data_IF_224038746340
#
_entry.id   IF_224038746340
#
_cell.length_a   1.000
_cell.length_b   1.000
_cell.length_c   1.000
_cell.angle_alpha   90.00
_cell.angle_beta   90.00
_cell.angle_gamma   90.00
#
_symmetry.space_group_name_H-M   'P 1'
#
loop_
_entity.id
_entity.type
_entity.pdbx_description
1 polymer ?
#
# COMPACT_ATOMS: atom_id res chain seq x y z
N UNK A 1 3.07 -4.29 8.54
CA UNK A 1 4.47 -3.71 8.18
C UNK A 1 4.49 -2.96 6.92
N UNK A 2 5.45 -2.73 6.73
CA UNK A 2 5.54 -1.36 5.63
C UNK A 2 7.01 -1.75 5.20
N UNK A 3 7.33 -2.02 3.38
CA UNK A 3 8.56 -2.37 3.69
C UNK A 3 8.61 -1.66 1.88
N UNK A 4 10.10 -1.16 1.67
CA UNK A 4 10.21 -0.56 0.28
C UNK A 4 11.85 -1.14 -0.39
N UNK A 5 11.69 -2.17 -1.37
CA UNK A 5 12.06 -3.50 -1.56
C UNK A 5 12.60 -4.04 -0.32
N UNK A 6 13.81 -4.06 -0.03
CA UNK A 6 14.11 -5.00 1.11
C UNK A 6 14.48 -4.02 2.69
N UNK A 7 14.26 -2.92 2.49
CA UNK A 7 14.58 -1.58 3.64
C UNK A 7 13.04 -1.53 4.25
N UNK A 8 13.01 -1.93 5.85
CA UNK A 8 11.32 -1.94 6.53
C UNK A 8 11.09 -0.61 7.03
N UNK A 9 10.31 -0.03 6.94
CA UNK A 9 9.92 1.29 7.06
C UNK A 9 9.96 1.20 8.66
N UNK A 10 10.55 2.53 9.16
CA UNK A 10 10.75 2.60 10.29
C UNK A 10 9.51 3.59 10.86
N UNK A 11 9.05 3.60 12.22
CA UNK A 11 7.44 4.00 12.63
C UNK A 11 8.61 5.20 13.21
N UNK A 12 8.31 6.65 12.82
CA UNK A 12 8.43 8.02 12.91
C UNK A 12 7.30 9.28 13.04
N UNK A 13 7.21 9.94 13.62
CA UNK A 13 6.42 11.52 14.03
C UNK A 13 7.33 12.69 13.59
N UNK A 14 6.48 12.50 12.00
CA UNK A 14 7.16 13.33 10.78
C UNK A 14 6.46 14.75 11.09
N UNK A 15 7.50 16.04 11.54
CA UNK A 15 6.74 17.42 11.37
C UNK A 15 6.23 17.56 10.20
N UNK A 16 6.84 17.03 8.83
CA UNK A 16 6.82 18.15 7.87
C UNK A 16 5.72 17.34 6.82
N UNK A 17 5.44 16.05 7.19
CA UNK A 17 4.26 15.44 6.02
C UNK A 17 2.94 16.02 5.99
N UNK A 18 2.23 17.18 6.88
CA UNK A 18 1.44 18.20 6.42
C UNK A 18 1.83 19.13 6.02
N UNK A 19 3.24 19.35 6.26
CA UNK A 19 3.90 20.91 6.08
C UNK A 19 5.18 21.02 5.85
N UNK A 20 5.77 21.20 4.50
CA UNK A 20 7.08 21.03 4.31
C UNK A 20 8.08 22.47 5.42
N UNK A 21 9.38 21.76 6.00
CA UNK A 21 9.75 23.06 6.14
C UNK A 21 10.57 23.81 6.00
N UNK A 22 10.37 24.90 6.02
CA UNK A 22 10.96 26.34 5.43
C UNK A 22 11.11 26.10 3.67
N UNK A 23 12.09 26.63 3.62
CA UNK A 23 11.98 27.20 1.83
C UNK A 23 12.07 25.78 0.92
N UNK A 24 10.78 25.31 0.81
CA UNK A 24 10.72 24.21 -0.34
C UNK A 24 9.85 24.19 -1.26
N UNK A 25 9.65 23.56 -2.04
CA UNK A 25 8.42 23.03 -3.01
C UNK A 25 7.89 22.00 -3.53
N UNK A 26 7.08 22.32 -3.51
CA UNK A 26 5.71 21.21 -4.00
C UNK A 26 5.89 20.72 -5.53
N UNK A 27 5.96 19.77 -6.29
CA UNK A 27 6.62 19.48 -7.43
C UNK A 27 5.37 18.39 -7.93
N UNK A 28 4.76 18.73 -9.25
CA UNK A 28 3.46 17.12 -9.40
C UNK A 28 4.23 15.48 -9.47
N UNK A 29 3.75 14.58 -8.59
CA UNK A 29 4.21 13.45 -8.55
C UNK A 29 4.74 12.82 -9.88
N UNK A 30 6.18 12.44 -9.68
CA UNK A 30 6.49 11.44 -10.83
C UNK A 30 6.36 10.32 -10.34
N UNK A 31 5.77 9.74 -9.20
CA UNK A 31 5.28 7.90 -8.51
C UNK A 31 4.25 7.65 -9.15
N UNK A 32 3.85 6.83 -9.78
CA UNK A 32 2.70 6.00 -10.26
C UNK A 32 3.03 4.25 -10.02
N UNK A 33 1.67 3.45 -10.02
CA UNK A 33 1.73 2.48 -10.28
C UNK A 33 2.59 1.77 -11.51
N UNK A 34 3.45 0.98 -11.52
CA UNK A 34 4.40 0.50 -12.30
C UNK A 34 3.63 -1.04 -12.91
N UNK A 35 3.19 -1.48 -12.39
CA UNK A 35 2.55 -3.14 -12.81
C UNK A 35 1.30 -3.47 -11.72
N UNK A 36 0.43 -4.90 -11.87
CA UNK A 36 -0.38 -5.11 -11.07
C UNK A 36 0.37 -5.23 -9.58
N UNK A 37 -0.75 -5.53 -8.71
CA UNK A 37 -0.47 -5.57 -7.13
C UNK A 37 -0.05 -7.12 -7.04
N UNK A 38 0.82 -8.06 -6.64
CA UNK A 38 0.67 -9.54 -6.30
C UNK A 38 0.76 -9.74 -4.77
N UNK A 39 -0.32 -10.54 -4.45
CA UNK A 39 -0.79 -11.26 -3.05
C UNK A 39 0.41 -12.45 -2.88
N UNK A 40 0.90 -12.60 -1.72
CA UNK A 40 1.57 -13.76 -1.23
C UNK A 40 1.31 -14.30 -0.08
N UNK A 41 1.08 -15.18 0.06
CA UNK A 41 0.93 -16.19 1.69
C UNK A 41 2.14 -15.64 2.64
N UNK A 42 2.50 -15.47 4.54
CA UNK A 42 3.28 -15.49 5.10
C UNK A 42 3.52 -17.10 5.47
N UNK A 43 2.88 -18.13 5.03
CA UNK A 43 2.46 -19.68 5.67
C UNK A 43 2.99 -20.13 4.15
N UNK A 44 3.72 -20.49 3.95
CA UNK A 44 4.28 -21.13 2.76
C UNK A 44 4.28 -22.57 2.35
N UNK A 45 4.72 -22.76 3.55
CA UNK A 45 4.38 -24.42 4.54
C UNK A 45 3.17 -24.86 3.60
N UNK A 46 1.64 -24.07 3.73
CA UNK A 46 0.51 -23.95 3.69
C UNK A 46 -0.11 -23.38 2.41
N UNK A 47 0.13 -25.18 1.22
CA UNK A 47 0.07 -25.49 0.22
C UNK A 47 -1.52 -24.54 -0.38
N UNK A 48 -2.25 -24.63 0.54
CA UNK A 48 -3.67 -24.17 0.41
C UNK A 48 -3.55 -22.66 0.65
N UNK A 49 -2.92 -22.28 1.17
CA UNK A 49 -2.78 -20.14 1.66
C UNK A 49 -2.06 -19.98 0.39
N UNK A 50 -0.97 -20.66 -0.11
CA UNK A 50 -0.39 -20.40 -1.75
C UNK A 50 -1.38 -20.57 -2.56
N UNK A 51 -2.22 -21.56 -2.91
CA UNK A 51 -3.10 -21.21 -3.87
C UNK A 51 -4.32 -20.49 -3.43
N UNK A 52 -4.68 -19.94 -2.80
CA UNK A 52 -5.83 -19.01 -2.53
C UNK A 52 -4.89 -17.63 -2.59
N UNK A 53 -3.21 -17.07 -2.07
CA UNK A 53 -3.11 -16.41 -2.76
C UNK A 53 -3.20 -15.82 -4.40
N UNK A 54 -2.76 -17.01 -5.28
CA UNK A 54 -2.98 -17.47 -6.74
C UNK A 54 -3.61 -17.39 -7.05
N UNK A 55 -5.19 -17.48 -7.08
CA UNK A 55 -6.49 -17.14 -6.87
C UNK A 55 -6.97 -15.90 -6.82
N UNK A 56 -6.23 -15.46 -5.52
CA UNK A 56 -6.28 -13.99 -5.49
C UNK A 56 -5.97 -12.88 -6.46
N UNK A 57 -4.73 -13.26 -6.59
CA UNK A 57 -3.81 -12.56 -8.11
C UNK A 57 -4.66 -12.50 -9.67
N UNK A 58 -5.29 -14.09 -9.60
CA UNK A 58 -5.50 -14.46 -11.14
C UNK A 58 -7.12 -13.33 -11.11
N UNK A 59 -7.98 -13.09 -9.75
CA UNK A 59 -9.36 -12.54 -9.89
C UNK A 59 -9.03 -11.40 -9.50
N UNK A 60 -8.12 -10.95 -9.47
CA UNK A 60 -7.73 -9.18 -9.42
C UNK A 60 -7.19 -8.81 -10.17
N UNK A 61 -6.51 -9.56 -11.18
CA UNK A 61 -5.76 -8.55 -12.44
C UNK A 61 -6.92 -8.09 -13.07
N UNK A 62 -6.92 -6.70 -12.73
CA UNK A 62 -7.79 -6.00 -13.54
C UNK A 62 -7.15 -5.39 -14.71
N UNK A 63 -6.92 -5.90 -16.17
CA UNK A 63 -6.38 -5.12 -16.97
C UNK A 63 -7.74 -4.61 -18.01
N UNK A 64 -7.46 -3.27 -18.22
CA UNK A 64 -7.99 -2.68 -19.39
C UNK A 64 -7.43 -3.97 -20.50
N UNK A 65 -8.45 -4.34 -21.14
CA UNK A 65 -8.16 -5.53 -22.67
C UNK A 65 -8.64 -4.99 -24.02
N UNK A 66 -8.87 -3.42 -23.88
CA UNK A 66 -9.50 -2.55 -25.80
C UNK A 66 -8.73 -1.43 -25.20
N UNK A 67 -8.13 -1.36 -26.70
CA UNK A 67 -7.78 0.15 -27.10
C UNK A 67 -7.93 1.29 -26.94
N UNK A 68 -9.58 0.91 -26.97
CA UNK A 68 -10.99 2.00 -26.85
C UNK A 68 -11.07 2.65 -25.77
N UNK A 69 -9.99 3.53 -25.82
CA UNK A 69 -10.12 4.17 -24.04
C UNK A 69 -11.36 4.65 -23.43
N UNK A 70 -11.58 3.92 -22.05
CA UNK A 70 -12.42 4.21 -20.91
C UNK A 70 -11.63 5.36 -20.22
N UNK A 71 -12.21 6.23 -19.73
CA UNK A 71 -11.66 7.12 -18.86
C UNK A 71 -10.89 6.48 -17.47
N UNK A 72 -9.63 7.34 -17.23
CA UNK A 72 -8.80 6.72 -16.00
C UNK A 72 -9.96 6.41 -14.62
N UNK A 73 -10.54 5.19 -14.15
CA UNK A 73 -11.47 5.27 -13.22
C UNK A 73 -10.41 4.82 -12.05
N UNK A 74 -10.59 6.00 -11.17
CA UNK A 74 -9.93 6.36 -10.31
C UNK A 74 -9.05 4.89 -9.72
N UNK A 75 -7.48 5.06 -9.48
CA UNK A 75 -6.68 4.50 -8.96
C UNK A 75 -6.82 3.72 -8.15
N UNK A 76 -8.10 2.67 -7.66
CA UNK A 76 -8.19 1.74 -6.62
C UNK A 76 -7.69 0.37 -6.56
N UNK A 77 -6.64 -0.19 -5.55
CA UNK A 77 -6.02 -1.05 -5.46
C UNK A 77 -6.66 -2.11 -4.89
N UNK A 78 -6.41 -3.69 -4.90
CA UNK A 78 -7.67 -4.78 -4.48
C UNK A 78 -6.08 -5.86 -4.14
N UNK A 79 -6.27 -5.45 -2.52
CA UNK A 79 -5.50 -5.98 -1.34
C UNK A 79 -6.05 -7.33 -1.08
N UNK A 80 -5.26 -7.91 -0.33
CA UNK A 80 -5.83 -8.85 0.47
C UNK A 80 -5.27 -8.61 2.35
N UNK A 81 -6.31 -8.59 3.48
CA UNK A 81 -6.52 -8.10 4.50
C UNK A 81 -5.99 -9.19 5.95
N UNK A 82 -4.98 -8.91 6.65
CA UNK A 82 -5.06 -9.88 7.44
C UNK A 82 -3.75 -10.17 7.64
N UNK A 83 -3.06 -10.53 8.70
CA UNK A 83 -1.68 -10.67 8.89
C UNK A 83 -1.06 -12.05 8.14
N UNK A 84 -1.69 -12.47 7.45
CA UNK A 84 -1.21 -13.96 7.11
C UNK A 84 -0.67 -13.85 5.25
N UNK A 85 -1.30 -12.11 5.44
CA UNK A 85 -1.00 -12.18 3.90
C UNK A 85 0.38 -11.40 3.68
N UNK A 86 1.19 -10.86 2.22
CA UNK A 86 1.89 -9.77 1.99
C UNK A 86 1.63 -9.30 0.74
N UNK A 87 1.73 -8.27 0.66
CA UNK A 87 0.75 -7.51 -0.45
C UNK A 87 2.03 -6.41 -1.23
N UNK A 88 2.37 -7.13 -2.68
CA UNK A 88 3.53 -6.18 -3.14
C UNK A 88 2.56 -5.36 -4.20
N UNK A 89 3.08 -3.99 -3.65
CA UNK A 89 2.57 -2.74 -4.88
C UNK A 89 3.72 -2.31 -5.70
N UNK A 90 3.76 -2.62 -6.70
CA UNK A 90 4.81 -2.04 -7.92
C UNK A 90 4.59 -0.74 -7.93
N UNK A 91 5.52 0.35 -7.75
CA UNK A 91 5.55 2.17 -7.92
C UNK A 91 6.50 2.54 -8.17
N UNK A 92 6.50 2.96 -10.12
CA UNK A 92 7.86 3.30 -10.37
C UNK A 92 7.97 5.22 -9.86
N UNK A 93 8.69 5.59 -8.98
CA UNK A 93 9.11 6.49 -8.28
C UNK A 93 9.99 7.67 -9.59
N UNK A 94 9.82 7.74 -10.76
CA UNK A 94 10.22 8.10 -11.65
C UNK A 94 12.51 8.63 -11.28
N UNK A 95 12.55 9.19 -12.68
CA UNK A 95 13.85 9.06 -12.57
C UNK A 95 14.46 10.72 -12.39
N UNK A 96 13.43 11.50 -12.09
CA UNK A 96 13.10 12.67 -11.26
C UNK A 96 12.48 13.08 -10.60
N UNK A 97 12.65 13.97 -9.65
CA UNK A 97 14.22 14.26 -8.84
C UNK A 97 14.41 12.58 -7.90
N UNK A 98 15.76 12.82 -7.89
CA UNK A 98 16.14 11.50 -6.39
C UNK A 98 15.59 11.59 -5.46
N UNK A 99 14.04 11.00 -5.10
CA UNK A 99 14.08 10.84 -3.43
C UNK A 99 14.87 10.11 -2.97
N UNK A 100 15.64 11.09 -1.67
CA UNK A 100 16.19 10.75 -0.80
C UNK A 100 15.51 9.71 0.58
N UNK A 101 14.29 10.64 0.45
CA UNK A 101 13.49 9.94 1.87
C UNK A 101 12.18 9.62 1.43
N UNK A 102 11.40 8.86 1.76
CA UNK A 102 9.70 8.48 1.55
C UNK A 102 9.08 8.60 2.97
N UNK A 103 8.15 8.77 2.89
CA UNK A 103 7.01 8.76 3.65
C UNK A 103 5.61 8.54 3.63
N UNK A 104 5.43 7.30 4.24
CA UNK A 104 3.95 6.38 3.75
C UNK A 104 3.14 6.58 6.05
N UNK A 105 1.52 7.04 5.25
CA UNK A 105 0.68 7.49 6.35
C UNK A 105 -0.33 7.10 6.01
N UNK A 106 -1.33 6.71 6.67
CA UNK A 106 -3.14 7.12 6.57
C UNK A 106 -3.05 8.30 6.12
N UNK A 107 -3.66 8.82 5.15
CA UNK A 107 -4.54 10.40 5.00
C UNK A 107 -5.77 10.52 5.75
N UNK A 108 -6.32 9.51 6.08
CA UNK A 108 -7.74 9.74 6.99
C UNK A 108 -7.54 10.47 8.44
N UNK A 109 -5.71 10.15 8.79
CA UNK A 109 -5.87 10.91 10.24
C UNK A 109 -6.01 12.23 10.61
N UNK A 110 -6.62 12.93 11.66
CA UNK A 110 -6.89 14.08 12.21
C UNK A 110 -5.90 15.51 11.70
N UNK A 111 -4.72 15.21 11.78
CA UNK A 111 -3.62 15.93 11.53
C UNK A 111 -3.68 16.02 9.85
N UNK A 112 -3.38 15.30 8.84
CA UNK A 112 -3.57 15.53 7.68
C UNK A 112 -5.10 15.92 7.24
N UNK A 113 -6.29 15.51 7.86
CA UNK A 113 -7.29 16.85 7.65
C UNK A 113 -7.20 18.05 7.88
N UNK A 114 -6.56 18.35 8.94
CA UNK A 114 -6.83 19.51 9.49
C UNK A 114 -7.44 19.80 10.87
N UNK A 115 -7.83 18.67 11.61
CA UNK A 115 -8.79 18.35 12.55
C UNK A 115 -8.15 18.77 13.80
N UNK A 116 -7.00 18.60 13.75
CA UNK A 116 -5.68 18.43 14.39
C UNK A 116 -4.53 18.73 14.54
N UNK A 117 -3.30 19.72 14.99
CA UNK A 117 -2.13 20.14 14.49
C UNK A 117 -1.23 19.39 14.86
N UNK A 118 -0.10 19.14 14.25
CA UNK A 118 1.07 18.10 15.18
C UNK A 118 1.93 17.21 14.30
N UNK A 119 2.58 16.75 14.91
CA UNK A 119 3.36 15.80 13.92
C UNK A 119 2.31 13.89 13.72
N UNK A 120 2.58 13.73 12.21
CA UNK A 120 2.16 12.69 11.76
C UNK A 120 2.85 11.33 11.80
N UNK A 121 1.87 10.48 12.44
CA UNK A 121 2.64 9.25 12.59
C UNK A 121 3.20 8.60 10.63
N UNK A 122 4.01 8.32 10.62
CA UNK A 122 4.65 7.67 9.60
C UNK A 122 5.26 6.39 9.14
N UNK A 123 5.61 5.52 8.28
CA UNK A 123 5.97 4.74 8.18
C UNK A 123 7.86 5.75 7.38
N UNK A 124 8.66 5.67 7.82
CA UNK A 124 9.81 6.69 7.42
C UNK A 124 10.56 5.37 6.37
N UNK A 125 11.38 6.04 5.31
CA UNK A 125 12.82 5.53 4.77
C UNK A 125 13.30 6.46 4.45
N UNK A 126 14.36 6.50 5.39
CA UNK A 126 15.38 7.62 5.25
C UNK A 126 17.27 7.24 4.64
N UNK A 127 17.36 5.80 4.14
CA UNK A 127 17.96 5.57 3.25
C UNK A 127 18.09 6.08 1.77
N UNK A 128 17.71 6.74 1.09
CA UNK A 128 17.65 6.64 -0.38
C UNK A 128 18.89 6.75 -0.70
N UNK A 129 19.19 7.05 -2.45
CA UNK A 129 18.45 7.48 -3.09
C UNK A 129 17.15 6.84 -3.53
N UNK A 130 16.28 6.88 -3.91
CA UNK A 130 14.90 5.88 -3.99
C UNK A 130 14.43 6.72 -5.80
N UNK A 131 14.65 5.85 -6.70
CA UNK A 131 14.05 5.93 -8.04
C UNK A 131 13.53 4.54 -8.74
N UNK A 132 13.12 4.54 -10.33
CA UNK A 132 13.05 3.94 -11.21
C UNK A 132 11.79 2.93 -10.26
N UNK A 133 11.77 1.70 -10.62
CA UNK A 133 10.67 1.00 -10.30
C UNK A 133 10.86 0.28 -8.60
N UNK A 134 10.06 0.75 -8.20
CA UNK A 134 9.85 -0.14 -6.11
C UNK A 134 9.02 -1.01 -6.03
N UNK A 135 9.43 -1.75 -5.25
CA UNK A 135 8.11 -3.21 -4.86
C UNK A 135 7.75 -2.44 -3.34
N UNK A 136 6.72 -1.54 -2.62
CA UNK A 136 5.81 -1.84 -1.59
C UNK A 136 5.65 -2.58 -1.07
N UNK A 137 6.04 -3.31 -0.22
CA UNK A 137 5.01 -4.32 0.79
C UNK A 137 4.29 -3.83 1.59
N UNK A 138 2.98 -4.17 2.10
CA UNK A 138 1.90 -3.60 2.89
C UNK A 138 1.70 -5.01 3.50
N UNK A 139 1.53 -5.02 4.98
CA UNK A 139 0.14 -6.03 5.76
C UNK A 139 -0.71 -5.15 6.18
N UNK A 140 -1.49 -5.58 6.07
CA UNK A 140 -2.89 -4.66 6.85
C UNK A 140 -3.21 -5.85 7.73
N UNK A 141 -3.36 -5.54 8.68
CA UNK A 141 -3.97 -6.02 10.24
C UNK A 141 -5.24 -6.35 9.82
N UNK A 142 -6.20 -5.24 9.48
CA UNK A 142 -7.86 -5.88 9.35
C UNK A 142 -8.01 -5.47 7.86
N UNK A 143 -9.29 -6.12 6.98
CA UNK A 143 -9.66 -6.10 6.03
C UNK A 143 -10.60 -4.32 6.35
N UNK A 144 -10.14 -3.42 4.81
CA UNK A 144 -11.09 -2.16 5.00
C UNK A 144 -10.91 -1.56 3.91
N UNK A 145 -11.08 -0.23 3.77
CA UNK A 145 -10.84 0.82 2.38
C UNK A 145 -9.81 1.88 3.06
N UNK A 146 -8.81 2.10 3.04
CA UNK A 146 -7.52 3.11 3.15
C UNK A 146 -6.85 3.89 2.24
N UNK A 147 -7.14 5.03 2.62
CA UNK A 147 -6.36 5.89 1.51
C UNK A 147 -5.31 6.05 2.15
N UNK A 148 -3.89 6.01 1.44
CA UNK A 148 -2.64 5.93 1.89
C UNK A 148 -1.77 7.33 1.09
N UNK A 149 -1.02 7.58 1.78
CA UNK A 149 -0.23 9.02 0.73
C UNK A 149 0.97 8.71 0.80
N UNK A 150 1.61 8.26 0.16
CA UNK A 150 3.52 8.56 -0.16
C UNK A 150 3.94 9.63 -0.40
N UNK A 151 4.67 10.66 0.87
CA UNK A 151 5.50 11.40 0.69
C UNK A 151 6.75 10.95 0.21
N UNK A 152 7.17 11.33 -1.06
CA UNK A 152 8.94 11.97 -1.52
C UNK A 152 9.35 13.21 -1.18
N UNK A 153 10.75 12.83 -0.39
CA UNK A 153 11.30 14.23 0.02
C UNK A 153 12.60 14.22 -0.87
N UNK A 154 13.30 15.18 -1.70
CA UNK A 154 14.46 15.35 -1.84
C UNK A 154 15.20 16.29 -0.79
N UNK A 155 16.82 15.56 -1.00
CA UNK A 155 17.59 16.70 -0.25
C UNK A 155 18.21 18.02 -0.71
N UNK A 156 17.93 18.54 -2.00
CA UNK A 156 18.42 19.44 -2.62
C UNK A 156 18.26 20.80 -1.59
N UNK A 157 19.27 21.91 -2.06
CA UNK A 157 18.89 22.84 -1.11
C UNK A 157 17.75 24.04 -0.47
N UNK A 158 17.25 23.70 -1.74
CA UNK A 158 14.94 23.76 -1.88
C UNK A 158 15.13 22.23 -2.17
N UNK A 159 14.59 21.70 -0.86
CA UNK A 159 13.53 20.03 -0.87
C UNK A 159 12.38 20.57 -1.65
N UNK A 160 12.72 19.17 -2.58
CA UNK A 160 11.04 19.36 -3.56
C UNK A 160 10.44 18.13 -2.77
N UNK A 161 8.92 18.31 -2.73
CA UNK A 161 8.09 17.42 -1.96
C UNK A 161 7.35 17.02 -3.21
N UNK A 162 6.95 15.57 -3.24
CA UNK A 162 5.72 14.85 -4.05
C UNK A 162 4.85 14.13 -2.86
N UNK A 163 3.80 14.37 -3.26
CA UNK A 163 2.78 13.44 -2.78
C UNK A 163 1.94 12.20 -4.08
N UNK A 164 1.78 10.98 -3.59
CA UNK A 164 1.19 9.94 -4.01
C UNK A 164 0.11 9.63 -3.62
N UNK A 165 -1.12 9.49 -3.91
CA UNK A 165 -2.49 8.96 -2.93
C UNK A 165 -2.71 7.40 -3.64
N UNK A 166 -3.22 6.96 -2.64
CA UNK A 166 -3.41 5.37 -3.34
C UNK A 166 -4.19 5.09 -2.59
N UNK A 167 -5.55 5.11 -3.18
CA UNK A 167 -6.99 4.15 -2.80
C UNK A 167 -6.98 2.62 -2.68
N UNK A 168 -7.15 2.67 -1.67
CA UNK A 168 -6.82 0.56 -1.20
C UNK A 168 -8.12 -0.06 -0.57
N UNK A 169 -8.44 -1.32 -1.07
CA UNK A 169 -9.34 -1.61 -0.42
C UNK A 169 -8.67 -3.18 -0.14
N UNK A 170 -8.34 -3.39 1.27
CA UNK A 170 -8.21 -4.44 1.67
C UNK A 170 -8.93 -5.38 2.10
N UNK A 171 -9.82 -6.33 1.41
CA UNK A 171 -10.40 -7.32 1.75
C UNK A 171 -9.97 -9.03 2.32
N UNK A 172 -10.75 -9.68 2.89
CA UNK A 172 -10.01 -10.89 3.49
C UNK A 172 -10.07 -12.27 3.02
N UNK A 173 -10.97 -11.77 1.68
CA UNK A 173 -11.28 -12.66 0.60
C UNK A 173 -12.44 -13.92 1.23
N UNK A 174 -13.53 -14.15 0.22
CA UNK A 174 -14.43 -14.39 1.30
C UNK A 174 -14.33 -16.18 1.80
N UNK A 175 -14.59 -15.87 3.16
CA UNK A 175 -14.48 -17.07 3.62
C UNK A 175 -15.35 -17.36 3.53
N UNK A 176 -15.14 -19.12 2.42
CA UNK A 176 -15.73 -19.81 1.99
C UNK A 176 -16.12 -20.63 3.54
N UNK A 177 -17.58 -20.71 3.75
CA UNK A 177 -18.46 -21.01 4.64
C UNK A 177 -17.77 -22.09 5.58
N UNK A 178 -16.95 -22.21 6.65
CA UNK A 178 -16.99 -22.72 7.59
C UNK A 178 -17.63 -22.29 8.83
N UNK A 179 -18.87 -22.23 8.61
CA UNK A 179 -20.16 -22.48 9.53
C UNK A 179 -20.03 -24.38 9.98
N UNK A 180 -19.10 -24.60 10.82
CA UNK A 180 -19.31 -25.62 11.67
C UNK A 180 -20.56 -26.97 11.21
N UNK A 181 -20.02 -27.78 10.31
CA UNK A 181 -20.47 -28.94 10.47
C UNK A 181 -20.47 -29.19 11.79
N UNK A 182 -21.31 -29.02 12.83
CA UNK A 182 -21.61 -29.70 14.23
C UNK A 182 -23.10 -29.85 14.40
N UNK A 183 -23.87 -31.21 13.64
CA UNK A 183 -24.83 -31.73 14.24
C UNK A 183 -24.52 -32.87 13.49
N UNK A 184 -24.01 -33.96 13.79
CA UNK A 184 -24.92 -34.87 14.62
C UNK A 184 -25.16 -36.53 13.77
N UNK A 185 -24.19 -37.38 13.60
CA UNK A 185 -24.29 -38.45 12.91
C UNK A 185 -24.41 -39.43 14.48
N UNK A 186 -25.59 -40.27 14.72
CA UNK A 186 -26.15 -40.92 14.87
C UNK A 186 -26.99 -39.89 16.32
N UNK A 187 -28.29 -40.81 16.70
CA UNK A 187 -28.85 -42.68 16.43
C UNK A 187 -30.16 -41.88 16.20
N UNK A 188 -30.72 -42.92 15.19
CA UNK A 188 -32.24 -43.76 14.86
C UNK A 188 -32.11 -44.74 16.43
N UNK A 189 -33.04 -44.45 16.73
CA UNK A 189 -33.80 -45.61 17.63
C UNK A 189 -34.76 -45.42 18.44
#
# INVERSE_FOLDING_TARGET
MARIGANVGTWYLSPNYHLPSGASVWIPSPIAYAADVTVTTNASDQQQMVFDATSWNMNNSSVNILATTAPPLQKMIFLRGGMAWSNAVQLNLGSSPLFTELQLSIMDNAATRGDAQGTIPVFRWASGPYSGVQTLNLVFKQPGRYTLGLMGINNNSTPDYSMFEMDIIADQGTQICRRSYKRACHSSS
#
